data_IF_200414360350
#
_entry.id   IF_200414360350
#
_cell.length_a   1.000
_cell.length_b   1.000
_cell.length_c   1.000
_cell.angle_alpha   90.00
_cell.angle_beta   90.00
_cell.angle_gamma   90.00
#
_symmetry.space_group_name_H-M   'P 1'
#
loop_
_entity.id
_entity.type
_entity.pdbx_description
1 polymer ?
#
# COMPACT_ATOMS: atom_id res chain seq x y z
N UNK A 1 29.13 7.38 0.33
CA UNK A 1 30.08 7.56 -1.14
C UNK A 1 29.00 6.71 -2.26
N UNK A 2 28.93 5.40 -1.90
CA UNK A 2 28.32 4.63 -2.81
C UNK A 2 27.29 4.20 -3.36
N UNK A 3 25.96 4.40 -2.40
CA UNK A 3 24.93 4.61 -2.91
C UNK A 3 24.21 5.62 -3.91
N UNK A 4 23.97 5.15 -4.68
CA UNK A 4 23.36 5.64 -6.06
C UNK A 4 24.44 5.85 -6.78
N UNK A 5 25.82 5.04 -7.09
CA UNK A 5 26.84 4.90 -7.69
C UNK A 5 27.07 4.17 -9.17
N UNK A 6 25.72 3.36 -8.87
CA UNK A 6 25.50 2.63 -10.19
C UNK A 6 27.14 1.86 -11.23
N UNK A 7 27.71 1.34 -10.03
CA UNK A 7 29.06 0.83 -10.32
C UNK A 7 29.58 1.43 -11.27
N UNK A 8 29.75 2.44 -11.02
CA UNK A 8 30.88 3.63 -11.42
C UNK A 8 32.22 3.98 -10.71
N UNK A 9 32.12 3.87 -9.17
CA UNK A 9 32.90 4.25 -8.38
C UNK A 9 33.50 2.70 -7.71
N UNK A 10 32.97 1.64 -8.12
CA UNK A 10 33.63 -0.04 -7.66
C UNK A 10 32.41 -0.92 -7.65
N UNK A 11 32.60 -2.30 -7.09
CA UNK A 11 32.00 -3.04 -6.74
C UNK A 11 31.85 -3.35 -5.58
N UNK A 12 30.77 -3.05 -4.42
CA UNK A 12 30.66 -3.82 -3.16
C UNK A 12 30.50 -5.05 -2.78
N UNK A 13 31.29 -5.53 -2.43
CA UNK A 13 31.48 -6.96 -2.11
C UNK A 13 30.69 -7.65 -0.72
N UNK A 14 30.97 -6.33 0.13
CA UNK A 14 30.05 -6.71 1.61
C UNK A 14 29.22 -6.32 1.99
N UNK A 15 28.10 -6.04 2.45
CA UNK A 15 27.24 -5.39 3.01
C UNK A 15 26.42 -5.56 4.33
N UNK A 16 26.66 -5.06 5.84
CA UNK A 16 25.77 -5.56 6.70
C UNK A 16 24.17 -4.34 6.81
N UNK A 17 23.45 -5.34 6.94
CA UNK A 17 21.63 -4.99 6.78
C UNK A 17 21.51 -4.87 8.55
N UNK A 18 20.71 -3.93 8.81
CA UNK A 18 19.68 -3.59 9.93
C UNK A 18 18.72 -4.90 9.60
N UNK A 19 18.74 -5.78 10.63
CA UNK A 19 17.26 -6.78 10.32
C UNK A 19 16.24 -6.02 11.60
N UNK A 20 14.87 -6.77 10.91
CA UNK A 20 13.72 -6.32 11.74
C UNK A 20 13.11 -7.88 12.22
N UNK A 21 12.56 -7.88 13.45
CA UNK A 21 11.88 -9.05 13.36
C UNK A 21 10.73 -9.04 12.67
N UNK A 22 10.02 -10.63 12.23
CA UNK A 22 8.75 -10.58 11.27
C UNK A 22 7.87 -10.18 12.45
N UNK A 23 6.51 -9.25 11.85
CA UNK A 23 5.30 -9.07 12.50
C UNK A 23 4.75 -10.25 12.90
N UNK A 24 3.82 -9.77 13.91
CA UNK A 24 3.05 -11.23 14.23
C UNK A 24 2.26 -11.17 13.25
N UNK A 25 1.45 -10.15 12.95
CA UNK A 25 -0.07 -9.88 11.86
C UNK A 25 0.53 -9.07 10.76
N UNK A 26 -0.16 -9.51 9.86
CA UNK A 26 0.27 -8.65 8.09
C UNK A 26 -1.56 -8.77 7.73
N UNK A 27 -1.85 -7.67 7.24
CA UNK A 27 -3.08 -7.44 6.78
C UNK A 27 -3.01 -6.96 5.56
N UNK A 28 -4.23 -6.91 4.40
CA UNK A 28 -3.99 -5.85 3.27
C UNK A 28 -4.94 -5.47 3.08
N UNK A 29 -5.14 -4.08 2.56
CA UNK A 29 -6.60 -3.27 2.07
C UNK A 29 -6.03 -3.09 0.89
N UNK A 30 -7.62 -2.86 -0.14
CA UNK A 30 -7.92 -1.87 -1.37
C UNK A 30 -8.90 -1.32 -1.24
N UNK A 31 -9.08 0.17 -2.06
CA UNK A 31 -10.25 0.96 -2.27
C UNK A 31 -9.55 1.36 -3.35
N UNK A 32 -11.00 1.67 -4.24
CA UNK A 32 -10.99 2.45 -5.30
C UNK A 32 -11.61 4.03 -5.14
N UNK A 33 -11.18 4.62 -5.90
CA UNK A 33 -11.57 6.16 -5.57
C UNK A 33 -12.13 6.75 -7.07
N UNK A 34 -12.96 7.71 -7.33
CA UNK A 34 -13.61 8.40 -8.56
C UNK A 34 -12.48 8.99 -9.43
N UNK A 35 -11.26 9.59 -8.86
CA UNK A 35 -10.72 9.99 -9.27
C UNK A 35 -9.20 9.83 -8.64
N UNK A 36 -7.77 10.39 -9.45
CA UNK A 36 -6.86 10.66 -8.93
C UNK A 36 -6.56 11.46 -7.77
N UNK A 37 -6.95 12.45 -7.67
CA UNK A 37 -6.84 13.70 -6.72
C UNK A 37 -7.56 12.65 -5.68
N UNK A 38 -8.04 12.40 -5.34
CA UNK A 38 -9.38 11.67 -4.50
C UNK A 38 -8.32 11.31 -3.62
N UNK A 39 -7.70 10.02 -4.37
CA UNK A 39 -7.29 8.80 -3.81
C UNK A 39 -5.50 9.81 -2.85
N UNK A 40 -4.78 10.38 -3.59
CA UNK A 40 -4.09 11.19 -3.36
C UNK A 40 -4.05 11.90 -2.10
N UNK A 41 -5.26 12.62 -2.05
CA UNK A 41 -5.94 13.50 -0.49
C UNK A 41 -6.16 12.10 0.52
N UNK A 42 -6.52 11.05 0.33
CA UNK A 42 -6.42 10.45 1.21
C UNK A 42 -5.17 10.18 2.20
N UNK A 43 -4.24 9.82 1.16
CA UNK A 43 -3.04 9.53 1.48
C UNK A 43 -2.42 10.40 2.23
N UNK A 44 -2.71 11.55 1.66
CA UNK A 44 -1.82 12.92 2.44
C UNK A 44 -2.21 12.72 4.19
N UNK A 45 -3.86 12.53 4.11
CA UNK A 45 -4.68 12.30 5.48
C UNK A 45 -4.04 11.09 6.66
N UNK A 46 -3.77 9.79 5.78
CA UNK A 46 -2.87 9.02 6.19
C UNK A 46 -1.74 9.09 6.90
N UNK A 47 -0.98 9.95 5.81
CA UNK A 47 0.43 10.35 6.55
C UNK A 47 0.32 11.30 7.65
N UNK A 48 -0.51 12.71 7.10
CA UNK A 48 -0.43 13.70 8.54
C UNK A 48 -1.31 12.68 9.50
N UNK A 49 -1.89 11.94 9.82
CA UNK A 49 -2.87 11.17 10.95
C UNK A 49 -1.57 10.29 11.78
N UNK A 50 -0.49 10.41 10.97
CA UNK A 50 0.58 9.40 11.16
C UNK A 50 0.27 7.93 10.95
N UNK A 51 -0.70 7.31 10.24
CA UNK A 51 -1.15 5.61 10.55
C UNK A 51 -0.06 5.10 9.73
N UNK A 52 0.09 3.71 10.81
CA UNK A 52 1.49 3.12 10.22
C UNK A 52 1.47 1.91 9.06
N UNK A 53 1.29 2.64 7.84
CA UNK A 53 0.94 1.58 7.03
C UNK A 53 2.96 1.12 6.46
N UNK A 54 2.64 0.08 6.59
CA UNK A 54 4.14 -0.92 5.94
C UNK A 54 4.36 -0.46 4.37
N UNK A 55 2.64 -0.97 3.21
CA UNK A 55 2.72 -0.11 2.11
C UNK A 55 1.86 0.24 1.76
N UNK A 56 1.78 1.48 1.18
CA UNK A 56 0.67 1.85 0.14
C UNK A 56 1.14 1.98 -1.33
N UNK A 57 -0.01 1.57 -2.07
CA UNK A 57 0.49 1.58 -3.94
C UNK A 57 -0.31 2.15 -4.17
N UNK A 58 -0.22 2.96 -5.58
CA UNK A 58 -1.40 3.01 -6.22
C UNK A 58 -1.22 2.95 -7.77
N UNK A 59 -2.64 2.40 -8.03
CA UNK A 59 -2.36 2.12 -9.56
C UNK A 59 -3.75 3.37 -10.29
N UNK A 60 -2.97 3.69 -11.45
CA UNK A 60 -4.14 4.12 -12.06
C UNK A 60 -5.10 3.48 -12.79
N UNK A 61 -6.55 4.31 -13.49
CA UNK A 61 -7.26 3.24 -13.57
C UNK A 61 -6.99 2.74 -15.80
N UNK A 62 -6.21 3.10 -15.94
CA UNK A 62 -5.20 2.48 -17.10
C UNK A 62 -4.49 1.17 -16.81
N UNK A 63 -3.46 1.34 -15.66
CA UNK A 63 -3.22 0.18 -15.15
C UNK A 63 -3.95 -0.67 -14.28
N UNK A 64 -4.85 -0.10 -13.77
CA UNK A 64 -5.91 -1.41 -13.25
C UNK A 64 -6.66 -2.11 -14.57
N UNK A 65 -6.47 -1.57 -15.45
CA UNK A 65 -7.26 -2.57 -16.68
C UNK A 65 -6.49 -3.20 -17.34
N UNK A 66 -4.83 -2.68 -17.94
CA UNK A 66 -3.80 -3.83 -18.03
C UNK A 66 -3.71 -4.95 -16.91
N UNK A 67 -3.43 -4.88 -15.90
CA UNK A 67 -3.70 -5.95 -15.16
C UNK A 67 -4.38 -6.62 -15.07
N UNK A 68 -6.21 -6.38 -14.91
CA UNK A 68 -7.51 -7.32 -15.19
C UNK A 68 -7.03 -8.37 -16.52
N UNK A 69 -6.31 -7.47 -17.23
CA UNK A 69 -6.38 -8.50 -19.02
C UNK A 69 -5.17 -9.02 -18.78
N UNK A 70 -4.41 -9.10 -17.61
CA UNK A 70 -3.01 -9.73 -18.03
C UNK A 70 -3.39 -11.15 -17.02
N UNK A 71 -3.73 -10.43 -15.90
CA UNK A 71 -3.77 -11.32 -14.00
C UNK A 71 -5.52 -12.03 -14.14
N UNK A 72 -6.17 -11.97 -14.94
CA UNK A 72 -8.24 -12.54 -14.88
C UNK A 72 -8.34 -11.92 -13.44
N UNK A 73 -7.92 -10.64 -13.34
CA UNK A 73 -8.71 -9.99 -12.28
C UNK A 73 -10.28 -9.11 -12.72
N UNK A 74 -10.97 -9.14 -11.84
CA UNK A 74 -12.51 -8.19 -11.87
C UNK A 74 -12.02 -6.85 -11.29
N UNK A 75 -11.17 -5.96 -10.79
CA UNK A 75 -11.12 -5.03 -10.52
C UNK A 75 -12.04 -3.70 -10.70
N UNK A 76 -12.52 -3.20 -10.08
CA UNK A 76 -13.04 -1.37 -11.03
C UNK A 76 -11.90 -0.51 -11.82
N UNK A 77 -11.96 -0.33 -12.94
CA UNK A 77 -10.85 0.48 -13.99
C UNK A 77 -10.58 2.09 -13.04
N UNK A 78 -10.85 2.14 -12.29
CA UNK A 78 -10.21 3.44 -11.35
C UNK A 78 -9.05 3.53 -10.43
N UNK A 79 -8.98 4.87 -10.30
CA UNK A 79 -7.95 4.93 -9.36
C UNK A 79 -8.13 3.76 -8.10
N UNK A 80 -6.92 2.80 -7.81
CA UNK A 80 -7.14 2.06 -6.92
C UNK A 80 -5.88 2.33 -5.82
N UNK A 81 -5.89 2.02 -4.33
CA UNK A 81 -4.74 2.42 -3.34
C UNK A 81 -5.16 0.99 -3.04
N UNK A 82 -3.68 0.16 -2.81
CA UNK A 82 -3.23 -0.97 -2.24
C UNK A 82 -2.38 -0.55 -0.83
N UNK A 83 -3.54 -1.10 0.29
CA UNK A 83 -2.01 -0.99 1.86
C UNK A 83 -2.14 -2.14 2.07
N UNK A 84 -0.88 -1.91 2.79
CA UNK A 84 -0.47 -3.51 3.79
C UNK A 84 0.13 -2.75 5.14
N UNK A 85 -0.62 -3.91 5.91
CA UNK A 85 -0.54 -3.00 7.75
C UNK A 85 0.22 -4.15 8.26
N UNK A 86 1.08 -4.06 9.28
CA UNK A 86 2.36 -4.90 9.87
C UNK A 86 2.02 -4.48 11.33
N UNK A 87 2.20 -5.25 12.61
CA UNK A 87 1.78 -5.38 13.67
C UNK A 87 1.32 -6.18 14.55
N UNK A 88 0.85 -5.83 15.78
CA UNK A 88 -0.37 -7.46 16.29
C UNK A 88 -1.26 -7.40 15.41
N UNK A 89 -2.22 -8.37 15.41
CA UNK A 89 -3.73 -8.34 15.29
C UNK A 89 -4.78 -7.54 15.59
N UNK A 90 -4.75 -6.82 17.34
CA UNK A 90 -5.07 -6.05 17.29
C UNK A 90 -4.98 -4.54 16.40
N UNK A 91 -3.57 -4.42 16.16
CA UNK A 91 -2.85 -3.38 15.55
C UNK A 91 -3.07 -3.15 14.51
N UNK A 92 -2.95 -4.20 13.44
CA UNK A 92 -3.17 -4.51 12.06
C UNK A 92 -4.94 -3.67 11.90
N UNK A 93 -5.66 -4.22 12.45
CA UNK A 93 -7.04 -3.64 12.55
C UNK A 93 -7.31 -2.42 12.74
N UNK A 94 -7.27 -1.90 13.92
CA UNK A 94 -6.97 -0.13 14.43
C UNK A 94 -6.29 0.47 13.31
N UNK A 95 -5.53 0.08 12.90
CA UNK A 95 -4.81 0.76 11.38
C UNK A 95 -5.83 1.04 10.43
N UNK A 96 -6.04 -0.75 9.75
CA UNK A 96 -6.87 -0.57 8.68
C UNK A 96 -7.97 0.19 9.32
N UNK A 97 -9.11 0.57 9.81
CA UNK A 97 -10.17 0.99 10.47
C UNK A 97 -9.88 2.20 10.11
N UNK A 98 -8.84 3.01 10.84
CA UNK A 98 -8.22 4.14 10.49
C UNK A 98 -8.31 5.11 9.02
N UNK A 99 -7.40 3.56 8.43
CA UNK A 99 -7.31 3.99 7.02
C UNK A 99 -8.29 3.94 6.01
N UNK A 100 -9.45 3.50 6.44
CA UNK A 100 -10.60 3.15 5.79
C UNK A 100 -11.64 4.53 5.91
N UNK A 101 -11.89 4.95 7.44
CA UNK A 101 -12.15 5.85 7.64
C UNK A 101 -11.85 7.62 6.55
N UNK A 102 -10.40 7.61 6.66
CA UNK A 102 -9.53 8.43 5.90
C UNK A 102 -9.46 8.62 4.08
N UNK A 103 -9.58 6.90 3.76
CA UNK A 103 -9.90 6.73 2.58
C UNK A 103 -11.65 7.06 1.96
N UNK A 104 -12.07 6.86 2.94
CA UNK A 104 -13.84 7.46 3.07
C UNK A 104 -14.16 9.14 3.33
N UNK A 105 -13.27 9.37 4.03
CA UNK A 105 -13.36 11.22 3.80
C UNK A 105 -12.78 11.80 2.47
N UNK A 106 -11.83 10.67 1.85
CA UNK A 106 -11.34 11.08 0.50
C UNK A 106 -12.16 10.78 -0.68
N UNK A 107 -13.35 10.53 -0.23
CA UNK A 107 -14.04 9.72 -1.32
C UNK A 107 -14.00 8.47 -1.86
N UNK A 108 -13.15 7.79 -1.30
CA UNK A 108 -13.31 6.74 -1.39
C UNK A 108 -14.50 5.49 -1.67
N UNK A 109 -14.74 4.53 -2.62
CA UNK A 109 -15.45 3.79 -2.58
C UNK A 109 -15.96 2.28 -1.47
N UNK A 110 -15.99 1.10 -1.79
CA UNK A 110 -15.63 0.13 -0.75
C UNK A 110 -14.06 -0.51 -0.28
N UNK A 111 -14.07 -0.37 0.38
CA UNK A 111 -12.77 -0.15 1.72
C UNK A 111 -12.40 -2.06 1.81
N UNK A 112 -11.80 -2.79 0.53
CA UNK A 112 -11.84 -4.02 0.67
C UNK A 112 -10.69 -4.70 1.39
N UNK A 113 -10.76 -5.13 2.95
CA UNK A 113 -9.67 -5.68 3.77
C UNK A 113 -10.08 -7.45 4.21
N UNK A 114 -8.23 -7.76 3.83
CA UNK A 114 -8.35 -8.92 4.08
C UNK A 114 -6.94 -9.31 5.20
N UNK A 115 -6.98 -10.09 6.39
CA UNK A 115 -6.59 -10.56 7.17
C UNK A 115 -5.20 -11.25 6.12
N UNK A 116 -5.44 -11.95 5.30
CA UNK A 116 -4.61 -12.93 4.62
C UNK A 116 -3.61 -12.22 3.63
N UNK A 117 -2.73 -12.08 3.55
CA UNK A 117 -1.70 -11.47 2.51
C UNK A 117 -1.88 -12.15 1.18
N UNK A 118 -2.58 -13.40 0.98
CA UNK A 118 -2.36 -14.60 -0.30
C UNK A 118 -3.91 -13.97 -0.49
N UNK A 119 -5.16 -13.30 -0.12
CA UNK A 119 -5.99 -12.98 -0.51
C UNK A 119 -5.89 -11.40 -1.88
N UNK A 120 -4.85 -11.28 -1.91
CA UNK A 120 -4.96 -10.12 -2.63
C UNK A 120 -5.03 -10.45 -4.39
#
# INVERSE_FOLDING_TARGET
MYVGAEGTLGVITEVQLRLWGLPEAISSATCSFPDLHSAVNAVIGIIQCGVPVARCELLDATTVGLVNAHSDLALPAAPTLFFEFHGTGAGVAEQAELAAELCREGGAGDFQWAADPAAR
#
